data_IF_553414612046
#
_entry.id   IF_553414612046
#
_cell.length_a   1.000
_cell.length_b   1.000
_cell.length_c   1.000
_cell.angle_alpha   90.00
_cell.angle_beta   90.00
_cell.angle_gamma   90.00
#
_symmetry.space_group_name_H-M   'P 1'
#
loop_
_entity.id
_entity.type
_entity.pdbx_description
1 polymer ?
#
# COMPACT_ATOMS: atom_id res chain seq x y z
N UNK A 1 -16.95 22.09 3.41
CA UNK A 1 -17.29 20.47 2.75
C UNK A 1 -15.77 19.67 3.01
N UNK A 2 -15.80 18.55 3.82
CA UNK A 2 -15.42 17.75 3.79
C UNK A 2 -14.33 16.91 2.92
N UNK A 3 -13.36 16.83 2.50
CA UNK A 3 -12.29 16.77 1.51
C UNK A 3 -12.10 14.83 2.20
N UNK A 4 -13.00 13.87 1.95
CA UNK A 4 -12.84 12.77 2.61
C UNK A 4 -12.53 11.49 1.40
N UNK A 5 -11.77 10.67 1.35
CA UNK A 5 -11.98 9.39 0.92
C UNK A 5 -13.04 9.13 0.36
N UNK A 6 -13.76 8.48 1.45
CA UNK A 6 -15.44 8.61 0.47
C UNK A 6 -16.16 9.61 -0.14
N UNK A 7 -15.77 10.87 0.02
CA UNK A 7 -16.33 11.94 -0.86
C UNK A 7 -15.31 11.82 -2.87
N UNK A 8 -14.31 11.75 -2.11
CA UNK A 8 -13.36 11.19 -3.76
C UNK A 8 -13.70 10.18 -4.13
N UNK A 9 -14.36 9.19 -3.77
CA UNK A 9 -14.86 7.92 -4.23
C UNK A 9 -16.12 8.14 -4.76
N UNK A 10 -16.47 8.75 -4.42
CA UNK A 10 -18.42 9.39 -5.09
C UNK A 10 -18.24 9.56 -6.11
N UNK A 11 -17.06 11.06 -6.12
CA UNK A 11 -17.01 11.82 -7.07
C UNK A 11 -16.34 10.92 -8.20
N UNK A 12 -15.45 9.78 -8.25
CA UNK A 12 -15.01 9.12 -9.11
C UNK A 12 -16.01 8.44 -9.72
N UNK A 13 -17.14 8.01 -8.86
CA UNK A 13 -18.41 6.97 -9.04
C UNK A 13 -19.22 7.34 -10.02
N UNK A 14 -19.77 8.79 -9.80
CA UNK A 14 -20.97 9.74 -10.03
C UNK A 14 -20.28 10.58 -11.51
N UNK A 15 -19.31 11.09 -11.33
CA UNK A 15 -18.64 12.25 -12.68
C UNK A 15 -17.96 11.09 -13.32
N UNK A 16 -17.14 10.07 -13.24
CA UNK A 16 -16.58 9.19 -14.11
C UNK A 16 -15.23 10.24 -14.73
N UNK A 17 -14.35 10.96 -14.06
CA UNK A 17 -13.56 12.02 -14.33
C UNK A 17 -12.62 11.87 -15.12
N UNK A 18 -12.41 12.44 -16.45
CA UNK A 18 -10.98 11.99 -17.25
C UNK A 18 -9.69 12.32 -16.57
N UNK A 19 -8.23 11.18 -16.80
CA UNK A 19 -7.01 11.51 -16.22
C UNK A 19 -6.95 13.21 -15.85
N UNK A 20 -7.38 13.66 -17.10
CA UNK A 20 -6.79 15.45 -16.71
C UNK A 20 -7.48 15.40 -15.47
N UNK A 21 -8.56 15.39 -15.21
CA UNK A 21 -9.22 16.29 -14.23
C UNK A 21 -8.87 15.47 -12.66
N UNK A 22 -8.59 13.89 -13.09
CA UNK A 22 -8.34 13.53 -11.47
C UNK A 22 -6.71 14.11 -11.27
N UNK A 23 -5.79 14.36 -11.90
CA UNK A 23 -4.60 15.11 -11.58
C UNK A 23 -4.81 16.31 -11.42
N UNK A 24 -5.31 17.44 -11.65
CA UNK A 24 -5.82 18.48 -11.36
C UNK A 24 -6.73 18.30 -10.08
N UNK A 25 -7.34 17.51 -9.52
CA UNK A 25 -7.93 16.96 -8.28
C UNK A 25 -6.73 17.10 -7.27
N UNK A 26 -5.93 15.93 -7.70
CA UNK A 26 -4.94 15.30 -7.14
C UNK A 26 -4.04 16.70 -6.20
N UNK A 27 -3.45 17.59 -7.92
CA UNK A 27 -2.70 18.96 -7.26
C UNK A 27 -3.10 19.94 -6.69
N UNK A 28 -4.48 20.19 -6.69
CA UNK A 28 -5.21 20.97 -5.18
C UNK A 28 -5.07 20.62 -4.12
N UNK A 29 -4.92 19.07 -3.79
CA UNK A 29 -5.04 18.17 -2.45
C UNK A 29 -3.65 18.07 -1.75
N UNK A 30 -2.38 17.85 -2.72
CA UNK A 30 -1.51 18.47 -2.62
C UNK A 30 -0.74 19.47 -1.62
N UNK A 31 -1.45 20.63 -2.72
CA UNK A 31 -1.38 21.93 -2.11
C UNK A 31 -1.46 22.23 -0.90
N UNK A 32 -3.34 21.60 -1.05
CA UNK A 32 -3.61 21.97 0.17
C UNK A 32 -3.27 21.13 1.44
N UNK A 33 -2.44 19.98 1.49
CA UNK A 33 -2.07 18.97 2.38
C UNK A 33 -0.52 20.03 2.48
N UNK A 34 0.45 20.23 1.76
CA UNK A 34 0.98 21.23 2.01
C UNK A 34 0.94 22.73 2.95
N UNK A 35 -0.50 23.09 2.84
CA UNK A 35 -0.37 24.68 3.33
C UNK A 35 -1.45 23.95 4.79
N UNK A 36 -1.22 23.36 5.19
CA UNK A 36 -2.29 22.79 6.52
C UNK A 36 -1.28 21.94 7.35
N UNK A 37 -1.13 22.49 8.68
CA UNK A 37 -0.56 21.86 9.71
C UNK A 37 -0.82 20.40 10.11
N UNK A 38 0.06 19.48 10.47
CA UNK A 38 -0.13 18.06 10.79
C UNK A 38 -1.19 17.82 11.71
N UNK A 39 -1.62 19.03 12.73
CA UNK A 39 -2.29 18.81 13.82
C UNK A 39 -4.08 18.65 13.39
N UNK A 40 -4.43 19.21 11.62
CA UNK A 40 -5.74 19.39 10.99
C UNK A 40 -6.11 18.03 11.22
N UNK A 41 -7.64 17.60 11.38
CA UNK A 41 -8.20 16.66 10.92
C UNK A 41 -8.65 16.53 9.79
N UNK A 42 -8.61 17.59 8.99
CA UNK A 42 -8.86 17.49 8.04
C UNK A 42 -7.86 17.10 6.79
N UNK A 43 -6.66 17.12 7.06
CA UNK A 43 -5.38 16.89 6.67
C UNK A 43 -5.62 15.03 6.41
N UNK A 44 -5.60 14.49 7.39
CA UNK A 44 -6.00 13.17 7.26
C UNK A 44 -7.27 12.71 6.24
N UNK A 45 -7.90 13.17 6.02
CA UNK A 45 -8.98 13.08 5.33
C UNK A 45 -8.59 13.67 3.58
N UNK A 46 -8.17 14.07 3.59
CA UNK A 46 -7.10 14.57 2.39
C UNK A 46 -6.21 13.87 1.92
N UNK A 47 -5.37 13.52 2.73
CA UNK A 47 -4.38 12.35 2.33
C UNK A 47 -4.99 11.22 2.15
N UNK A 48 -6.17 10.78 2.52
CA UNK A 48 -6.65 9.13 2.71
C UNK A 48 -7.40 9.79 1.26
N UNK A 49 -7.77 10.60 0.54
CA UNK A 49 -8.29 10.62 -0.51
C UNK A 49 -7.48 11.23 -1.83
N UNK A 50 -6.60 11.60 -1.41
CA UNK A 50 -5.17 11.82 -2.55
C UNK A 50 -4.59 10.19 -3.02
N UNK A 51 -4.56 9.17 -1.87
CA UNK A 51 -4.13 7.62 -1.87
C UNK A 51 -4.95 7.02 -2.91
N UNK A 52 -6.41 7.30 -2.59
CA UNK A 52 -7.62 6.89 -3.54
C UNK A 52 -7.73 7.16 -4.66
N UNK A 53 -7.72 8.23 -5.14
CA UNK A 53 -7.14 8.93 -6.38
C UNK A 53 -6.00 9.02 -7.28
N UNK A 54 -5.19 8.43 -6.57
CA UNK A 54 -3.66 8.03 -6.88
C UNK A 54 -3.72 6.29 -7.44
N UNK A 55 -4.27 5.67 -6.97
CA UNK A 55 -4.76 4.01 -6.79
C UNK A 55 -5.81 3.85 -7.78
N UNK A 56 -6.49 4.98 -8.23
CA UNK A 56 -7.87 4.74 -9.24
C UNK A 56 -6.82 4.87 -10.41
N UNK A 57 -5.89 6.18 -10.53
CA UNK A 57 -4.95 6.57 -11.79
C UNK A 57 -4.44 5.35 -12.17
N UNK A 58 -3.67 5.07 -11.06
CA UNK A 58 -2.64 3.50 -11.34
C UNK A 58 -3.59 2.61 -11.75
N UNK A 59 -4.79 1.77 -11.38
CA UNK A 59 -5.57 1.45 -11.92
C UNK A 59 -5.92 1.60 -13.64
N UNK A 60 -6.06 2.88 -13.96
CA UNK A 60 -6.26 3.09 -15.31
C UNK A 60 -5.20 2.95 -16.23
N UNK A 61 -4.09 3.20 -15.68
CA UNK A 61 -2.76 2.62 -16.21
C UNK A 61 -2.17 1.52 -16.23
N UNK A 62 -2.95 0.53 -15.27
CA UNK A 62 -2.66 -0.54 -15.36
C UNK A 62 -2.94 -1.26 -16.57
N UNK A 63 -1.96 -2.03 -17.53
CA UNK A 63 -2.50 -2.48 -18.19
C UNK A 63 -3.50 -3.90 -18.29
N UNK A 64 -4.85 -3.47 -18.77
CA UNK A 64 -5.98 -5.06 -18.59
C UNK A 64 -5.25 -6.17 -18.64
N UNK A 65 -4.99 -6.80 -17.06
CA UNK A 65 -4.41 -7.96 -17.11
C UNK A 65 -5.88 -8.72 -17.46
N UNK A 66 -6.23 -8.78 -19.13
CA UNK A 66 -7.05 -9.87 -18.89
C UNK A 66 -6.77 -11.52 -17.63
N UNK A 67 -8.38 -11.61 -17.20
CA UNK A 67 -8.25 -12.47 -16.16
C UNK A 67 -8.88 -13.50 -16.99
N UNK A 68 -8.71 -13.50 -18.25
CA UNK A 68 -8.68 -15.03 -18.93
C UNK A 68 -7.56 -14.92 -19.47
N UNK A 69 -5.99 -14.62 -18.97
CA UNK A 69 -4.58 -15.50 -19.11
C UNK A 69 -4.94 -17.21 -18.63
N UNK A 70 -5.35 -17.86 -18.62
CA UNK A 70 -4.75 -19.36 -18.63
C UNK A 70 -3.51 -19.36 -17.07
N UNK A 71 -4.28 -20.13 -16.37
CA UNK A 71 -3.51 -20.23 -14.74
C UNK A 71 -1.98 -20.46 -15.34
N UNK A 72 -1.16 -19.60 -15.03
CA UNK A 72 0.66 -19.99 -15.29
C UNK A 72 0.97 -21.04 -14.68
N UNK A 73 0.62 -22.27 -15.18
CA UNK A 73 1.73 -23.24 -14.56
C UNK A 73 2.85 -23.05 -14.46
N UNK A 74 2.89 -22.59 -13.16
CA UNK A 74 4.18 -22.40 -12.70
C UNK A 74 4.40 -23.93 -11.93
N UNK A 75 6.11 -23.76 -12.26
CA UNK A 75 6.16 -25.68 -12.42
C UNK A 75 6.81 -25.33 -11.07
N UNK A 76 5.97 -25.68 -9.85
CA UNK A 76 6.13 -25.45 -8.33
C UNK A 76 6.93 -27.08 -8.05
N UNK A 77 7.46 -28.18 -8.94
CA UNK A 77 8.00 -29.43 -9.05
C UNK A 77 9.56 -28.65 -8.10
N UNK A 78 10.12 -27.73 -8.50
CA UNK A 78 11.22 -27.14 -7.72
C UNK A 78 10.66 -25.81 -6.30
N UNK A 79 10.09 -26.16 -6.06
CA UNK A 79 9.58 -25.38 -5.11
C UNK A 79 9.97 -26.41 -3.54
N UNK A 80 11.33 -25.91 -2.92
CA UNK A 80 11.23 -26.41 -1.42
C UNK A 80 10.01 -26.84 -0.95
N UNK A 81 9.58 -27.92 -0.55
CA UNK A 81 8.30 -28.12 0.32
C UNK A 81 8.40 -27.48 1.38
N UNK A 82 7.17 -27.05 1.81
CA UNK A 82 7.42 -26.40 3.21
C UNK A 82 7.41 -26.57 4.48
N UNK A 83 8.90 -26.17 4.10
CA UNK A 83 9.49 -27.00 5.88
C UNK A 83 8.88 -26.85 7.15
N UNK A 84 8.57 -27.71 7.59
CA UNK A 84 8.16 -27.37 9.05
C UNK A 84 9.15 -26.53 9.86
N UNK A 85 8.82 -25.50 10.36
CA UNK A 85 9.78 -24.94 11.51
C UNK A 85 10.56 -25.83 12.09
N UNK A 86 11.48 -25.27 12.07
CA UNK A 86 12.21 -26.21 12.76
C UNK A 86 12.20 -25.90 14.64
N UNK A 87 11.74 -26.38 15.08
CA UNK A 87 11.61 -26.22 16.29
C UNK A 87 12.91 -26.86 16.84
N UNK A 88 13.63 -25.53 17.11
CA UNK A 88 15.00 -25.24 17.98
C UNK A 88 14.45 -25.95 19.68
N UNK A 89 15.57 -26.34 20.24
CA UNK A 89 15.71 -26.57 21.64
C UNK A 89 15.52 -25.11 22.19
N UNK A 90 14.42 -25.04 23.32
CA UNK A 90 14.87 -23.52 23.99
C UNK A 90 16.25 -23.43 24.61
N UNK A 91 17.02 -23.90 24.66
CA UNK A 91 18.63 -23.37 25.44
C UNK A 91 19.00 -23.29 24.15
N UNK A 92 18.80 -23.66 22.76
CA UNK A 92 19.45 -23.04 21.54
C UNK A 92 18.76 -21.65 21.39
N UNK A 93 17.37 -21.43 20.96
CA UNK A 93 16.89 -20.39 21.16
C UNK A 93 17.16 -19.60 21.79
N UNK A 94 17.20 -19.72 23.47
CA UNK A 94 18.01 -18.41 24.17
C UNK A 94 19.24 -18.61 23.94
N UNK A 95 20.12 -18.98 23.60
CA UNK A 95 21.79 -19.01 23.41
C UNK A 95 21.54 -17.83 21.76
N UNK A 96 21.08 -17.92 20.91
CA UNK A 96 21.42 -17.70 19.39
C UNK A 96 20.29 -15.65 19.68
N UNK A 97 19.38 -15.74 20.11
CA UNK A 97 18.69 -14.66 20.71
C UNK A 97 19.72 -13.65 21.55
N UNK A 98 20.54 -14.27 22.66
CA UNK A 98 21.22 -13.16 23.55
C UNK A 98 22.82 -13.11 22.61
N UNK A 99 23.29 -14.03 21.47
CA UNK A 99 24.09 -13.58 20.60
C UNK A 99 23.56 -12.62 19.79
N UNK A 100 22.31 -12.63 18.63
CA UNK A 100 21.54 -11.90 18.08
C UNK A 100 21.76 -10.67 18.81
N UNK A 101 21.19 -10.37 20.20
CA UNK A 101 20.72 -9.52 21.45
C UNK A 101 21.97 -8.88 21.13
N UNK A 102 23.28 -9.04 21.43
CA UNK A 102 24.48 -8.31 22.02
C UNK A 102 25.22 -8.08 20.74
N UNK A 103 25.31 -8.67 19.32
CA UNK A 103 25.29 -8.15 18.02
C UNK A 103 24.56 -6.82 17.34
N UNK A 104 23.15 -6.84 17.76
CA UNK A 104 22.42 -5.43 17.79
C UNK A 104 22.65 -4.42 18.64
N UNK A 105 23.73 -4.65 19.91
CA UNK A 105 24.40 -3.47 20.77
C UNK A 105 25.37 -2.90 20.41
N UNK A 106 26.09 -3.50 19.40
CA UNK A 106 27.08 -2.79 18.95
C UNK A 106 27.13 -1.69 17.64
N UNK A 107 25.55 -1.63 17.31
CA UNK A 107 25.18 -0.95 16.59
C UNK A 107 24.59 0.54 16.77
#
# INVERSE_FOLDING_TARGET
>A
MATSAASAQQWLTDQKPDRAAIEDVIGKLEKRIEQLSEEDPALAGSVDALVLLQDHLEQLDAPAVDSSAPPANLDTSELIPDADPVQLEDDVKRRTFDELKNRFKDL
#
